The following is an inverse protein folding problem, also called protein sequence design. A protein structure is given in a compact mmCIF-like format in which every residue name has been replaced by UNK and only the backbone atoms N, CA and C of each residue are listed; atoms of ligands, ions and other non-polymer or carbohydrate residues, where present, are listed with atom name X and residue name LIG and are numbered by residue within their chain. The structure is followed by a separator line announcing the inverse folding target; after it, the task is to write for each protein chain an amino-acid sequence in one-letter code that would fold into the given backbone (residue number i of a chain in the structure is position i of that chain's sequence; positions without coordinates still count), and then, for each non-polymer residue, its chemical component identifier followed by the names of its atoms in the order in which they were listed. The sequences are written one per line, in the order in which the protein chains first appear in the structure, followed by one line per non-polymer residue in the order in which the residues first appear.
data_IF_810679889046
#
_entry.id   IF_810679889046
#
_cell.length_a   1.000
_cell.length_b   1.000
_cell.length_c   1.000
_cell.angle_alpha   90.00
_cell.angle_beta   90.00
_cell.angle_gamma   90.00
#
_symmetry.space_group_name_H-M   'P 1'
#
loop_
_entity.id
_entity.type
_entity.pdbx_description
1 polymer ?
#
# COMPACT_ATOMS: atom_id res chain seq x y z
N UNK A 1 56.91 -50.14 16.86
CA UNK A 1 56.40 -49.27 17.77
C UNK A 1 56.19 -47.88 16.39
N UNK A 2 55.02 -47.42 17.04
CA UNK A 2 54.05 -46.36 16.22
C UNK A 2 54.14 -46.50 14.64
N UNK A 3 52.83 -46.95 14.30
CA UNK A 3 52.21 -46.81 12.99
C UNK A 3 52.01 -45.38 13.09
N UNK A 4 51.71 -44.86 12.25
CA UNK A 4 51.64 -42.96 12.93
C UNK A 4 50.16 -43.06 11.63
N UNK A 5 48.80 -43.48 12.43
CA UNK A 5 47.75 -43.32 11.99
C UNK A 5 47.50 -41.51 11.41
N UNK A 6 47.62 -41.09 10.12
CA UNK A 6 46.76 -40.02 9.43
C UNK A 6 45.48 -40.18 9.04
N UNK A 7 45.14 -39.54 9.88
CA UNK A 7 43.14 -39.73 9.83
C UNK A 7 43.48 -38.71 8.62
N UNK A 8 42.39 -38.80 7.22
CA UNK A 8 41.84 -38.26 6.35
C UNK A 8 40.71 -37.74 6.52
N UNK A 9 41.13 -36.30 7.13
CA UNK A 9 39.66 -35.54 7.55
C UNK A 9 39.09 -35.14 6.02
N UNK A 10 38.02 -35.65 6.07
CA UNK A 10 37.06 -35.61 5.06
C UNK A 10 36.60 -34.04 4.85
N UNK A 11 37.51 -32.73 4.32
CA UNK A 11 37.10 -31.54 4.20
C UNK A 11 35.93 -31.29 3.24
N UNK A 12 35.77 -32.07 2.51
CA UNK A 12 34.67 -31.59 0.81
C UNK A 12 33.44 -31.94 1.65
N UNK A 13 33.10 -32.33 2.72
CA UNK A 13 31.71 -32.93 3.09
C UNK A 13 30.87 -31.29 4.06
N UNK A 14 31.58 -30.79 4.59
CA UNK A 14 30.90 -29.42 5.51
C UNK A 14 31.17 -28.32 4.31
N UNK A 15 32.18 -28.31 3.52
CA UNK A 15 32.53 -27.00 2.24
C UNK A 15 30.91 -26.94 1.38
N UNK A 16 29.74 -28.14 1.43
CA UNK A 16 28.78 -27.75 0.89
C UNK A 16 28.12 -27.58 1.46
N UNK A 17 27.93 -27.77 2.89
CA UNK A 17 26.94 -27.38 3.66
C UNK A 17 26.84 -25.78 4.27
N UNK A 18 28.24 -26.09 3.82
CA UNK A 18 28.07 -23.73 4.39
C UNK A 18 27.70 -22.97 3.15
N UNK A 19 28.03 -23.47 1.77
CA UNK A 19 27.36 -22.73 0.67
C UNK A 19 26.06 -23.05 0.48
N UNK A 20 25.41 -23.74 1.23
CA UNK A 20 23.63 -23.95 1.11
C UNK A 20 23.58 -22.79 1.87
N UNK A 21 23.96 -22.81 2.93
CA UNK A 21 23.48 -21.63 4.01
C UNK A 21 23.25 -20.16 3.30
N UNK A 22 23.93 -19.75 2.79
CA UNK A 22 24.22 -18.75 2.00
C UNK A 22 23.54 -17.75 1.49
N UNK A 23 22.55 -18.88 0.50
CA UNK A 23 21.53 -18.74 -0.52
C UNK A 23 20.25 -18.11 -0.15
N UNK A 24 20.31 -17.70 1.50
CA UNK A 24 18.61 -17.54 1.68
C UNK A 24 18.44 -15.83 2.36
N UNK A 25 19.62 -15.31 1.84
CA UNK A 25 19.36 -13.37 1.80
C UNK A 25 18.43 -13.37 0.87
N UNK A 26 17.42 -13.62 0.68
CA UNK A 26 16.39 -12.80 -0.24
C UNK A 26 15.86 -11.88 0.13
N UNK A 27 16.51 -10.33 -0.15
CA UNK A 27 16.56 -8.84 0.23
C UNK A 27 14.88 -8.86 -0.07
N UNK A 28 13.65 -8.74 0.62
CA UNK A 28 12.29 -7.80 0.08
C UNK A 28 12.57 -7.03 -0.26
N UNK A 29 12.18 -6.23 -1.72
CA UNK A 29 12.06 -5.03 -1.76
C UNK A 29 10.69 -4.40 -1.55
N UNK A 30 10.89 -3.08 -0.96
CA UNK A 30 9.67 -2.28 -0.89
C UNK A 30 9.22 -1.93 -2.01
N UNK A 31 8.59 -2.38 -2.65
CA UNK A 31 8.13 -1.99 -4.09
C UNK A 31 6.44 -2.06 -4.03
N UNK A 32 5.76 -1.09 -4.60
CA UNK A 32 3.95 -1.27 -4.73
C UNK A 32 3.88 -2.53 -5.74
N UNK A 33 2.74 -3.33 -5.47
CA UNK A 33 2.39 -4.18 -6.33
C UNK A 33 1.08 -3.64 -7.29
N UNK A 34 0.94 -4.47 -8.28
CA UNK A 34 0.19 -3.74 -8.97
C UNK A 34 -1.48 -4.62 -8.43
N UNK A 35 -2.01 -3.66 -8.35
CA UNK A 35 -3.90 -4.02 -8.67
C UNK A 35 -4.06 -5.42 -9.39
N UNK A 36 -5.02 -6.33 -9.21
CA UNK A 36 -5.42 -7.04 -10.27
C UNK A 36 -7.17 -6.90 -9.94
N UNK A 37 -7.63 -5.73 -10.56
CA UNK A 37 -8.96 -5.33 -10.58
C UNK A 37 -9.91 -6.74 -11.53
N UNK A 38 -10.84 -6.91 -10.17
CA UNK A 38 -11.86 -7.82 -10.64
C UNK A 38 -11.10 -9.15 -10.09
N UNK A 39 -10.24 -9.15 -9.56
CA UNK A 39 -9.83 -10.68 -8.90
C UNK A 39 -9.22 -9.92 -7.31
N UNK A 40 -8.55 -8.84 -7.03
CA UNK A 40 -8.05 -9.04 -5.87
C UNK A 40 -9.41 -8.42 -4.68
N UNK A 41 -9.07 -8.82 -3.86
CA UNK A 41 -10.39 -8.17 -2.56
C UNK A 41 -9.55 -7.35 -1.67
N UNK A 42 -10.77 -6.16 -1.20
CA UNK A 42 -10.19 -5.06 -0.57
C UNK A 42 -9.71 -5.73 1.36
N UNK A 43 -8.29 -5.56 2.00
CA UNK A 43 -7.62 -5.85 2.99
C UNK A 43 -8.68 -5.65 4.39
N UNK A 44 -9.45 -3.93 4.16
CA UNK A 44 -10.55 -3.75 4.67
C UNK A 44 -11.96 -4.11 4.63
N UNK A 45 -12.81 -4.15 3.56
CA UNK A 45 -13.80 -4.18 3.35
C UNK A 45 -14.19 -5.46 3.05
N UNK A 46 -13.21 -6.38 2.40
CA UNK A 46 -13.47 -7.65 2.20
C UNK A 46 -13.63 -8.29 0.46
N UNK A 47 -14.45 -6.91 -0.29
CA UNK A 47 -14.93 -6.96 -1.59
C UNK A 47 -13.92 -6.84 -2.48
N UNK A 48 -13.83 -7.10 -3.86
CA UNK A 48 -13.32 -7.40 -5.06
C UNK A 48 -12.89 -5.64 -5.27
N UNK A 49 -12.40 -5.71 -5.44
CA UNK A 49 -11.72 -4.69 -6.54
C UNK A 49 -11.96 -4.56 -7.32
N UNK A 50 -12.54 -3.48 -8.04
CA UNK A 50 -13.03 -3.19 -9.33
C UNK A 50 -13.19 -1.58 -9.99
N UNK A 51 -13.14 -1.18 -9.09
CA UNK A 51 -12.86 0.49 -9.54
C UNK A 51 -11.61 0.71 -9.40
N UNK A 52 -11.30 1.62 -10.88
CA UNK A 52 -9.74 1.89 -11.04
C UNK A 52 -9.77 3.64 -10.75
N UNK A 53 -10.48 3.93 -10.34
CA UNK A 53 -10.68 5.75 -9.82
C UNK A 53 -10.45 6.01 -8.20
N UNK A 54 -10.94 5.07 -7.17
CA UNK A 54 -10.56 4.94 -5.87
C UNK A 54 -9.55 4.28 -4.83
N UNK A 55 -10.04 3.43 -5.64
CA UNK A 55 -8.53 2.30 -5.43
C UNK A 55 -7.40 2.71 -4.36
N UNK A 56 -6.64 1.93 -3.43
CA UNK A 56 -5.78 2.18 -2.77
C UNK A 56 -4.73 1.05 -2.29
N UNK A 57 -3.40 1.61 -2.06
CA UNK A 57 -2.81 0.46 -1.64
C UNK A 57 -1.63 1.11 -0.80
N UNK A 58 -1.10 0.01 0.18
CA UNK A 58 -0.43 0.54 0.71
C UNK A 58 1.20 -0.59 1.17
N UNK A 59 2.34 -0.73 1.43
CA UNK A 59 3.44 -1.14 1.06
C UNK A 59 3.84 -1.42 2.72
N UNK A 60 4.24 -2.11 3.22
CA UNK A 60 4.85 -2.02 4.57
C UNK A 60 6.26 -1.65 4.91
N UNK A 61 7.06 -1.76 6.04
CA UNK A 61 8.54 -1.83 5.66
C UNK A 61 9.42 -3.20 5.89
N UNK A 62 8.98 -4.10 5.56
CA UNK A 62 8.70 -5.49 5.24
C UNK A 62 8.15 -5.84 3.91
N UNK A 63 8.12 -4.77 2.92
CA UNK A 63 7.82 -5.38 1.60
C UNK A 63 5.93 -5.54 1.06
N UNK A 64 5.58 -5.79 2.42
CA UNK A 64 4.41 -6.29 2.16
C UNK A 64 3.35 -5.77 1.81
N UNK A 65 2.35 -5.63 0.31
CA UNK A 65 1.45 -4.87 -0.06
C UNK A 65 0.06 -5.01 0.53
N UNK A 66 -0.94 -4.30 0.67
CA UNK A 66 -2.05 -4.44 1.41
C UNK A 66 -3.05 -3.02 0.00
N UNK A 67 -3.80 -3.70 -0.79
CA UNK A 67 -4.87 -3.60 -1.33
C UNK A 67 -6.10 -3.30 -0.73
N UNK A 68 -6.55 -2.10 -1.03
CA UNK A 68 -8.20 -1.48 -0.97
C UNK A 68 -9.08 -1.18 -2.11
N UNK A 69 -9.87 -1.50 -2.28
CA UNK A 69 -11.60 -1.11 -2.83
C UNK A 69 -11.37 0.64 -3.01
N UNK A 70 -10.81 1.24 -2.18
CA UNK A 70 -11.54 3.23 -1.68
C UNK A 70 -10.03 3.02 -0.83
N UNK A 71 -9.97 4.67 -0.87
CA UNK A 71 -8.86 5.17 -0.21
C UNK A 71 -9.08 5.32 1.13
N UNK A 72 -10.65 5.65 1.94
CA UNK A 72 -10.98 5.89 2.71
C UNK A 72 -10.97 3.91 3.73
N UNK A 73 -10.95 2.99 2.75
CA UNK A 73 -10.47 1.63 3.33
C UNK A 73 -9.22 1.55 3.53
N UNK A 74 -8.30 2.31 2.72
CA UNK A 74 -6.61 2.26 3.18
C UNK A 74 -6.48 2.99 4.94
N UNK A 75 -7.30 4.53 4.62
CA UNK A 75 -7.45 5.31 5.58
C UNK A 75 -7.52 4.43 7.17
N UNK A 76 -8.60 4.04 6.92
CA UNK A 76 -9.42 2.95 8.20
C UNK A 76 -8.89 2.19 8.68
N UNK A 77 -8.14 1.20 7.74
CA UNK A 77 -6.96 -0.18 7.91
C UNK A 77 -5.71 0.37 8.80
N UNK A 78 -5.37 1.36 8.14
CA UNK A 78 -4.08 2.30 8.61
C UNK A 78 -4.49 2.58 9.84
N UNK A 79 -5.45 3.03 10.43
CA UNK A 79 -5.37 3.50 11.97
C UNK A 79 -6.13 2.16 13.12
N UNK A 80 -7.08 1.19 12.67
CA UNK A 80 -6.67 0.24 13.11
C UNK A 80 -5.63 -0.59 13.48
N UNK A 81 -4.65 -0.78 12.42
CA UNK A 81 -3.42 -1.37 12.05
C UNK A 81 -2.30 -0.41 12.54
N UNK A 82 -2.31 0.38 13.43
CA UNK A 82 -0.95 1.23 14.14
C UNK A 82 0.04 0.39 13.96
N UNK A 83 0.30 -0.73 15.05
CA UNK A 83 1.45 -1.46 15.34
C UNK A 83 2.24 -1.59 13.94
N UNK A 84 1.56 -1.50 12.48
CA UNK A 84 2.27 -2.29 11.03
C UNK A 84 2.68 -0.63 10.31
N UNK A 85 4.01 -0.69 10.58
CA UNK A 85 5.20 0.86 10.15
C UNK A 85 4.98 0.33 8.16
N UNK A 86 4.36 1.51 7.38
CA UNK A 86 4.23 1.46 6.45
C UNK A 86 5.60 2.46 5.57
N UNK A 87 5.56 1.91 4.79
CA UNK A 87 6.73 2.64 4.20
C UNK A 87 6.09 3.66 3.07
N UNK A 88 5.19 3.22 2.17
CA UNK A 88 4.71 3.75 0.84
C UNK A 88 3.13 3.71 1.37
N UNK A 89 2.54 4.93 0.73
CA UNK A 89 0.71 5.08 0.23
C UNK A 89 0.57 5.16 -0.50
N UNK A 90 -0.47 4.66 -1.96
CA UNK A 90 -0.62 4.84 -3.01
C UNK A 90 -1.68 4.75 -2.83
N UNK A 91 -2.63 5.73 -3.98
CA UNK A 91 -4.23 6.03 -4.08
C UNK A 91 -4.01 5.90 -6.12
N UNK A 92 -5.23 5.71 -6.30
CA UNK A 92 -5.53 5.54 -7.60
C UNK A 92 -5.42 7.28 -8.01
N UNK A 93 -5.34 7.97 -9.48
CA UNK A 93 -5.27 8.82 -10.08
C UNK A 93 -6.50 8.91 -10.28
N UNK A 94 -7.28 9.50 -9.60
CA UNK A 94 -8.96 9.90 -10.32
C UNK A 94 -9.25 9.99 -12.10
N UNK A 95 -8.36 11.36 -12.67
CA UNK A 95 -8.27 11.59 -13.50
C UNK A 95 -7.52 10.11 -14.46
N UNK A 96 -6.50 9.30 -14.22
CA UNK A 96 -5.93 8.44 -14.82
C UNK A 96 -6.28 6.79 -14.12
N UNK A 97 -7.66 5.91 -14.77
CA UNK A 97 -8.25 5.43 -13.75
C UNK A 97 -6.81 3.78 -13.77
N UNK A 98 -6.42 3.73 -12.61
CA UNK A 98 -5.65 2.10 -12.13
C UNK A 98 -4.28 3.06 -12.30
N UNK A 99 -3.71 3.83 -12.45
CA UNK A 99 -2.49 4.78 -12.39
C UNK A 99 -2.22 4.85 -10.37
N UNK A 100 -1.07 4.29 -9.95
CA UNK A 100 -1.19 4.45 -8.26
C UNK A 100 -0.15 5.78 -8.27
N UNK A 101 -0.30 6.43 -7.52
CA UNK A 101 0.09 7.88 -7.48
C UNK A 101 0.67 7.81 -5.51
N UNK A 102 2.00 8.44 -5.44
CA UNK A 102 2.20 8.65 -3.79
C UNK A 102 1.34 9.60 -3.14
N UNK A 103 0.42 9.16 -2.23
CA UNK A 103 -0.75 9.10 -1.63
C UNK A 103 -0.40 10.82 -0.75
N UNK A 104 0.69 10.48 -0.67
CA UNK A 104 1.08 11.75 0.46
C UNK A 104 1.79 12.98 0.02
N UNK A 105 2.18 12.81 -1.72
CA UNK A 105 1.92 13.89 -2.38
C UNK A 105 0.42 14.55 -3.31
N UNK A 106 -0.09 13.67 -3.05
CA UNK A 106 -1.61 13.78 -3.96
C UNK A 106 -2.19 14.86 -3.25
N UNK A 107 -3.42 15.44 -4.12
CA UNK A 107 -4.57 16.39 -3.71
C UNK A 107 -5.80 15.36 -3.64
N UNK A 108 -6.57 15.88 -2.61
CA UNK A 108 -8.05 14.98 -2.55
C UNK A 108 -9.12 15.92 -2.40
N UNK A 109 -9.87 15.37 -3.50
CA UNK A 109 -11.06 16.09 -3.01
C UNK A 109 -12.44 14.57 -2.48
N UNK A 110 -12.72 15.50 -1.23
CA UNK A 110 -14.59 15.06 -1.12
C UNK A 110 -15.34 16.19 -1.37
N UNK A 111 -16.43 15.20 -2.44
CA UNK A 111 -17.50 15.87 -2.92
C UNK A 111 -18.80 14.57 -2.94
N UNK A 112 -19.72 15.02 -2.60
CA UNK A 112 -20.99 14.35 -2.79
C UNK A 112 -21.33 14.15 -4.37
N UNK A 113 -20.30 15.26 -4.88
CA UNK A 113 -20.98 14.94 -6.68
C UNK A 113 -20.19 13.62 -7.11
N UNK A 114 -19.11 12.55 -6.53
CA UNK A 114 -18.13 12.03 -6.82
C UNK A 114 -18.66 10.77 -5.87
N UNK A 115 -18.23 9.63 -6.00
CA UNK A 115 -19.33 8.44 -5.25
C UNK A 115 -17.86 7.63 -5.40
N UNK A 116 -17.14 7.05 -4.33
CA UNK A 116 -16.51 6.39 -4.19
C UNK A 116 -16.84 5.09 -3.42
N UNK A 117 -16.17 3.82 -3.53
CA UNK A 117 -17.34 2.57 -3.23
C UNK A 117 -17.45 2.26 -2.26
N UNK A 118 -16.70 2.76 -0.81
CA UNK A 118 -17.02 2.82 0.35
C UNK A 118 -18.03 3.98 0.71
N UNK A 119 -18.29 5.05 -0.10
CA UNK A 119 -19.44 6.17 0.16
C UNK A 119 -18.53 7.44 1.14
N UNK A 120 -17.52 7.20 0.87
CA UNK A 120 -17.21 9.02 1.87
C UNK A 120 -16.76 9.89 0.60
N UNK A 121 -16.81 9.68 -0.74
CA UNK A 121 -17.01 10.38 -1.56
C UNK A 121 -15.58 11.03 -1.78
N UNK A 122 -14.37 10.03 -1.35
CA UNK A 122 -13.20 10.74 -1.62
C UNK A 122 -12.35 9.96 -2.83
N UNK A 123 -11.87 11.27 -3.52
CA UNK A 123 -11.11 10.86 -4.59
C UNK A 123 -9.81 11.67 -4.62
N UNK A 124 -8.44 10.74 -4.72
CA UNK A 124 -7.53 11.05 -5.33
C UNK A 124 -6.98 11.75 -6.30
N UNK A 125 -5.76 12.77 -6.58
CA UNK A 125 -5.40 13.31 -7.75
C UNK A 125 -3.98 13.61 -7.58
N UNK A 126 -3.62 13.38 -9.28
CA UNK A 126 -1.58 13.58 -9.20
C UNK A 126 -1.74 15.14 -9.43
N UNK A 127 -2.30 16.09 -10.11
CA UNK A 127 -2.24 17.26 -9.50
C UNK A 127 -3.52 17.96 -9.01
N UNK A 128 -2.77 19.40 -8.62
CA UNK A 128 -3.65 20.43 -7.84
C UNK A 128 -4.81 20.78 -8.72
N UNK A 129 -4.14 21.33 -9.95
CA UNK A 129 -5.07 21.50 -11.23
C UNK A 129 -6.03 20.69 -11.44
N UNK A 130 -6.27 19.33 -11.40
CA UNK A 130 -7.32 18.08 -12.23
C UNK A 130 -8.07 18.40 -10.62
N UNK A 131 -7.62 18.36 -9.25
CA UNK A 131 -8.06 18.40 -8.01
C UNK A 131 -9.31 19.66 -8.21
N UNK A 132 -8.85 21.17 -8.64
CA UNK A 132 -9.45 22.02 -8.72
C UNK A 132 -10.81 22.38 -9.83
N UNK A 133 -10.53 21.94 -11.45
CA UNK A 133 -11.20 21.34 -12.09
C UNK A 133 -12.36 20.18 -11.88
N UNK A 134 -12.00 19.26 -11.11
CA UNK A 134 -12.91 18.33 -10.59
C UNK A 134 -13.98 19.38 -9.15
N UNK A 135 -13.12 19.56 -8.58
CA UNK A 135 -13.91 20.74 -7.62
C UNK A 135 -14.84 21.59 -8.53
N UNK A 136 -14.81 22.10 -9.55
CA UNK A 136 -15.44 23.53 -10.23
C UNK A 136 -16.54 22.66 -10.41
N UNK A 137 -16.47 21.46 -10.88
CA UNK A 137 -17.67 20.73 -11.51
C UNK A 137 -18.62 19.67 -10.97
N UNK A 138 -17.86 19.26 -9.58
CA UNK A 138 -18.79 18.47 -8.62
C UNK A 138 -18.70 18.74 -7.08
N UNK A 139 -18.42 20.13 -7.02
CA UNK A 139 -18.38 20.79 -5.70
C UNK A 139 -17.48 20.03 -4.86
N UNK A 140 -17.63 20.53 -3.17
CA UNK A 140 -16.78 19.94 -2.68
C UNK A 140 -15.62 20.49 -1.73
N UNK A 141 -14.69 19.84 -0.97
CA UNK A 141 -13.86 20.71 0.13
C UNK A 141 -12.29 19.75 -1.16
N UNK A 142 -11.34 20.10 -0.73
CA UNK A 142 -9.90 19.87 -1.40
C UNK A 142 -9.17 19.88 0.33
N UNK A 143 -8.44 18.84 0.13
CA UNK A 143 -7.44 18.47 1.21
C UNK A 143 -6.05 18.07 0.76
N UNK A 144 -5.30 18.23 1.28
CA UNK A 144 -4.08 17.81 1.29
C UNK A 144 -3.92 16.55 2.48
N UNK A 145 -2.68 15.32 2.26
CA UNK A 145 -2.34 14.47 2.84
C UNK A 145 -2.40 14.72 4.25
N UNK A 146 -1.99 15.55 4.97
CA UNK A 146 -1.87 15.93 6.33
C UNK A 146 -3.58 16.49 6.61
N UNK A 147 -4.27 16.98 6.05
CA UNK A 147 -5.65 17.33 6.26
C UNK A 147 -6.31 16.65 6.36
N UNK A 148 -6.03 15.61 5.10
CA UNK A 148 -7.19 14.14 5.04
C UNK A 148 -7.20 13.51 6.10
N UNK A 149 -6.15 12.97 6.35
CA UNK A 149 -5.43 11.91 7.42
C UNK A 149 -6.37 12.59 8.97
N UNK A 150 -6.13 14.37 9.16
CA UNK A 150 -6.70 14.55 10.83
C UNK A 150 -8.39 14.77 10.20
N UNK A 151 -8.90 14.80 9.14
CA UNK A 151 -9.94 14.66 8.74
C UNK A 151 -10.81 13.27 9.40
N UNK A 152 -10.24 12.15 8.95
CA UNK A 152 -10.79 10.96 9.27
C UNK A 152 -10.63 10.74 10.34
N UNK A 153 -9.61 11.28 11.24
CA UNK A 153 -9.55 10.93 12.85
C UNK A 153 -10.42 11.38 13.41
N UNK A 154 -10.99 12.81 13.00
CA UNK A 154 -12.01 14.03 13.80
C UNK A 154 -13.14 12.79 13.39
N UNK A 155 -13.45 12.34 12.63
CA UNK A 155 -14.92 12.15 12.35
C UNK A 155 -15.09 10.63 12.99
N UNK A 156 -14.42 10.11 13.30
CA UNK A 156 -14.73 9.03 14.36
C UNK A 156 -14.80 9.37 15.85
N UNK A 157 -14.52 10.65 16.08
CA UNK A 157 -14.88 10.99 17.69
C UNK A 157 -16.25 11.43 18.04
N UNK A 158 -17.22 11.44 16.90
CA UNK A 158 -18.72 11.63 16.39
C UNK A 158 -19.67 10.50 16.08
N UNK A 159 -19.04 9.57 16.23
CA UNK A 159 -19.68 8.19 16.07
C UNK A 159 -19.26 7.30 17.75
#
# INVERSE_FOLDING_TARGET
MVFSALSKINIVKPVISIFIFIWFFASCEIEPVSIDYGNDNCHYCNMTIVDRQHAAQLVTDKGRAYKFDAIECMLNYTRENTARPVSVYLVNDFKNPGKLIEATNATYLISPGIRSPMGANLSGFNSEQDARETQTNYNGTLYNWKQLVKYFKRKELHH
#
